data_IF_389003102255
#
_entry.id   IF_389003102255
#
_cell.length_a   1.000
_cell.length_b   1.000
_cell.length_c   1.000
_cell.angle_alpha   90.00
_cell.angle_beta   90.00
_cell.angle_gamma   90.00
#
_symmetry.space_group_name_H-M   'P 1'
#
loop_
_entity.id
_entity.type
_entity.pdbx_description
1 polymer ?
#
# COMPACT_ATOMS: atom_id res chain seq x y z
N UNK A 1 11.59 -4.51 -16.50
CA UNK A 1 11.19 -4.06 -14.84
C UNK A 1 9.53 -3.84 -15.17
N UNK A 2 8.90 -4.68 -14.01
CA UNK A 2 7.59 -4.46 -14.14
C UNK A 2 6.88 -3.67 -14.44
N UNK A 3 6.99 -2.34 -14.14
CA UNK A 3 6.50 -0.91 -14.52
C UNK A 3 7.02 -0.57 -15.91
N UNK A 4 7.70 -1.35 -16.57
CA UNK A 4 7.76 -1.33 -18.42
C UNK A 4 6.65 -2.26 -19.04
N UNK A 5 6.30 -3.02 -18.32
CA UNK A 5 5.36 -3.89 -18.81
C UNK A 5 3.83 -4.02 -18.59
N UNK A 6 3.99 -2.89 -17.48
CA UNK A 6 2.40 -2.97 -17.28
C UNK A 6 1.36 -1.43 -17.86
N UNK A 7 0.08 -1.78 -18.34
CA UNK A 7 -0.49 -0.81 -19.15
C UNK A 7 -0.55 0.56 -18.24
N UNK A 8 -0.38 1.73 -18.36
CA UNK A 8 -1.12 3.13 -17.76
C UNK A 8 -1.46 3.23 -16.71
N UNK A 9 -2.92 2.26 -17.31
CA UNK A 9 -3.52 2.57 -15.77
C UNK A 9 -3.66 1.16 -14.91
N UNK A 10 -2.58 0.61 -14.81
CA UNK A 10 -1.87 -0.42 -13.62
C UNK A 10 -2.17 0.28 -12.03
N UNK A 11 -2.20 -0.34 -11.57
CA UNK A 11 -1.81 0.23 -10.15
C UNK A 11 -0.57 -1.44 -9.85
N UNK A 12 0.39 -0.65 -9.63
CA UNK A 12 1.46 -1.36 -8.56
C UNK A 12 1.61 -1.15 -6.89
N UNK A 13 1.15 -2.57 -6.24
CA UNK A 13 0.88 -2.35 -4.94
C UNK A 13 2.47 -3.28 -4.71
N UNK A 14 3.21 -2.77 -3.33
CA UNK A 14 4.23 -3.21 -2.72
C UNK A 14 3.32 -4.18 -1.18
N UNK A 15 3.39 -5.19 -0.89
CA UNK A 15 3.02 -5.40 0.30
C UNK A 15 4.07 -5.61 1.28
N UNK A 16 5.20 -4.75 1.34
CA UNK A 16 6.12 -4.17 2.47
C UNK A 16 6.19 -4.55 3.21
N UNK A 17 6.79 -4.31 4.38
CA UNK A 17 6.41 -3.75 5.76
C UNK A 17 7.22 -2.69 6.14
N UNK A 18 8.42 -2.38 5.54
CA UNK A 18 9.88 -2.08 5.87
C UNK A 18 10.34 -0.80 4.55
N UNK A 19 9.96 -0.64 3.31
CA UNK A 19 10.38 -0.08 2.70
C UNK A 19 9.02 1.28 2.38
N UNK A 20 9.82 2.59 2.01
CA UNK A 20 8.64 3.51 2.49
C UNK A 20 8.40 3.60 0.54
N UNK A 21 7.55 4.20 0.10
CA UNK A 21 6.84 4.46 -1.06
C UNK A 21 8.51 5.24 -1.86
N UNK A 22 9.01 6.50 -1.43
CA UNK A 22 9.81 7.25 -1.68
C UNK A 22 10.91 6.26 -2.36
N UNK A 23 11.31 4.98 -1.69
CA UNK A 23 12.24 3.76 -1.84
C UNK A 23 12.15 3.25 -3.22
N UNK A 24 10.99 2.51 -3.13
CA UNK A 24 10.30 1.64 -4.09
C UNK A 24 10.41 2.19 -5.20
N UNK A 25 9.99 3.67 -5.28
CA UNK A 25 10.02 4.62 -6.62
C UNK A 25 11.73 5.12 -6.98
N UNK A 26 12.61 4.97 -6.12
CA UNK A 26 13.78 5.06 -6.67
C UNK A 26 14.21 5.17 -8.21
N UNK A 27 13.74 4.20 -9.05
CA UNK A 27 14.54 3.52 -10.15
C UNK A 27 12.82 4.09 -11.12
N UNK A 28 11.81 4.76 -10.44
CA UNK A 28 10.70 5.50 -11.58
C UNK A 28 9.28 4.32 -11.67
N UNK A 29 9.24 3.32 -10.44
CA UNK A 29 7.86 2.22 -10.47
C UNK A 29 6.65 2.84 -10.26
N UNK A 30 6.27 3.55 -9.93
CA UNK A 30 5.27 4.22 -9.41
C UNK A 30 4.50 3.11 -8.41
N UNK A 31 5.13 2.78 -7.67
CA UNK A 31 4.27 1.98 -6.82
C UNK A 31 4.11 2.59 -5.73
N UNK A 32 2.74 2.22 -4.81
CA UNK A 32 2.31 2.45 -3.44
C UNK A 32 2.80 1.45 -2.80
N UNK A 33 2.48 1.71 -1.76
CA UNK A 33 2.34 0.58 -0.45
C UNK A 33 1.05 0.05 0.00
N UNK A 34 0.76 -1.27 0.29
CA UNK A 34 -0.28 -1.66 -0.26
C UNK A 34 0.14 -3.08 1.56
N UNK A 35 -0.08 -2.23 2.75
CA UNK A 35 0.59 -3.30 3.90
C UNK A 35 -0.47 -3.88 4.25
N UNK A 36 -0.60 -5.31 3.84
CA UNK A 36 -2.12 -6.01 5.18
C UNK A 36 -1.69 -6.47 6.35
N UNK A 37 -2.41 -6.29 7.13
CA UNK A 37 -2.23 -7.16 8.35
C UNK A 37 -2.37 -8.36 8.29
N UNK A 38 -1.58 -9.33 9.55
CA UNK A 38 -1.66 -10.53 9.33
C UNK A 38 -2.19 -11.14 10.54
N UNK A 39 -2.89 -12.43 10.38
CA UNK A 39 -3.44 -12.62 9.35
C UNK A 39 -4.87 -12.02 8.59
N UNK A 40 -4.60 -11.65 7.13
CA UNK A 40 -5.25 -11.14 6.47
C UNK A 40 -6.53 -11.32 6.26
N UNK A 41 -7.10 -12.48 6.23
CA UNK A 41 -8.11 -13.45 6.54
C UNK A 41 -9.15 -13.17 8.27
N UNK A 42 -8.26 -12.64 8.96
CA UNK A 42 -9.33 -12.66 10.14
C UNK A 42 -9.46 -10.99 9.77
N UNK A 43 -8.34 -10.49 10.18
CA UNK A 43 -7.89 -9.00 10.14
C UNK A 43 -7.94 -8.09 8.33
N UNK A 44 -9.40 -7.82 7.57
CA UNK A 44 -9.11 -7.14 6.47
C UNK A 44 -8.68 -6.06 5.91
N UNK A 45 -7.76 -5.26 6.98
CA UNK A 45 -7.43 -3.95 6.71
C UNK A 45 -5.85 -4.19 6.51
N UNK A 46 -6.04 -2.89 5.19
CA UNK A 46 -5.04 -2.47 4.26
C UNK A 46 -4.28 -1.44 4.89
N UNK A 47 -3.19 -1.22 5.23
CA UNK A 47 -2.49 -0.10 4.91
C UNK A 47 -1.92 0.26 3.30
N UNK A 48 -2.49 2.01 3.08
CA UNK A 48 -2.15 2.17 1.90
C UNK A 48 -1.36 3.86 1.63
N UNK A 49 0.11 3.75 0.93
CA UNK A 49 0.92 4.58 1.32
C UNK A 49 1.42 4.87 0.09
N UNK A 50 1.24 6.20 -0.34
CA UNK A 50 1.93 6.80 -1.58
C UNK A 50 0.92 7.96 -2.66
N UNK A 51 1.47 8.34 -3.85
CA UNK A 51 0.60 8.88 -4.61
C UNK A 51 -0.88 8.80 -4.49
N UNK A 52 -1.85 9.52 -3.47
CA UNK A 52 -3.09 10.23 -3.39
C UNK A 52 -4.24 9.18 -4.24
N UNK A 53 -4.31 10.02 -5.73
CA UNK A 53 -5.09 9.36 -6.46
C UNK A 53 -4.93 7.49 -6.54
N UNK A 54 -3.39 7.51 -6.90
CA UNK A 54 -3.50 6.27 -6.74
C UNK A 54 -3.75 4.89 -5.48
N UNK A 55 -3.47 5.44 -4.58
CA UNK A 55 -4.37 5.16 -3.16
C UNK A 55 -5.62 4.98 -3.30
N UNK A 56 -6.84 6.10 -3.88
CA UNK A 56 -7.96 5.86 -3.79
C UNK A 56 -8.39 5.10 -4.62
N UNK A 57 -7.86 4.95 -5.82
CA UNK A 57 -7.86 3.73 -7.09
C UNK A 57 -8.04 2.16 -5.89
N UNK A 58 -6.70 2.04 -5.58
CA UNK A 58 -6.42 1.00 -4.75
C UNK A 58 -7.82 0.41 -3.97
N UNK A 59 -7.75 1.85 -3.21
CA UNK A 59 -9.06 1.49 -1.68
C UNK A 59 -10.45 0.61 -2.72
N UNK A 60 -10.58 1.13 -3.53
CA UNK A 60 -12.02 0.91 -4.68
C UNK A 60 -11.96 -0.84 -5.01
N UNK A 61 -10.71 -0.90 -5.13
CA UNK A 61 -10.57 -2.43 -5.77
C UNK A 61 -10.36 -3.20 -4.16
N UNK A 62 -10.06 -2.50 -3.20
CA UNK A 62 -9.86 -3.75 -2.14
C UNK A 62 -11.17 -3.11 -1.25
N UNK A 63 -12.02 -2.54 -1.29
CA UNK A 63 -13.10 -2.27 -1.18
C UNK A 63 -14.10 -3.39 -1.47
N UNK A 64 -13.91 -3.71 -3.02
CA UNK A 64 -14.41 -4.71 -4.02
C UNK A 64 -14.08 -6.34 -3.45
N UNK A 65 -12.92 -6.74 -3.15
CA UNK A 65 -13.04 -7.93 -2.45
C UNK A 65 -13.39 -8.11 -0.91
N UNK A 66 -13.62 -7.36 -0.29
CA UNK A 66 -13.94 -7.27 1.26
C UNK A 66 -13.19 -6.56 2.37
N UNK A 67 -11.79 -6.02 1.36
CA UNK A 67 -10.81 -5.77 2.19
C UNK A 67 -11.63 -3.83 3.01
N UNK A 68 -10.45 -3.44 3.82
CA UNK A 68 -10.91 -2.16 4.73
C UNK A 68 -9.45 -1.95 4.55
N UNK A 69 -9.42 -1.07 3.52
CA UNK A 69 -8.41 -0.02 2.97
C UNK A 69 -8.29 1.51 3.86
N UNK A 70 -7.15 1.56 4.74
CA UNK A 70 -6.56 2.57 5.76
C UNK A 70 -5.57 3.64 4.67
N UNK A 71 -5.96 4.67 3.83
CA UNK A 71 -4.66 5.80 3.28
C UNK A 71 -4.40 6.48 4.46
N UNK A 72 -2.76 5.98 4.68
CA UNK A 72 -2.37 7.07 5.96
C UNK A 72 -1.56 7.71 5.19
N UNK A 73 -1.96 9.19 5.75
CA UNK A 73 -1.82 10.74 5.58
C UNK A 73 -0.23 11.16 5.05
N UNK A 74 0.44 11.01 5.87
CA UNK A 74 1.94 11.19 5.99
C UNK A 74 2.92 9.89 6.02
N UNK A 75 3.96 9.96 5.34
CA UNK A 75 5.43 8.93 5.27
C UNK A 75 5.48 9.04 6.76
N UNK A 76 5.50 7.98 7.70
CA UNK A 76 6.02 7.53 9.29
C UNK A 76 7.00 6.38 8.41
N UNK A 77 8.12 6.28 9.38
CA UNK A 77 8.77 5.71 10.08
C UNK A 77 8.36 4.79 10.83
N UNK A 78 8.30 3.28 10.07
CA UNK A 78 6.83 2.47 10.52
C UNK A 78 5.43 2.46 10.39
N UNK A 79 5.08 1.85 9.95
CA UNK A 79 3.26 1.14 9.50
C UNK A 79 2.76 1.90 11.28
N UNK A 80 1.38 2.50 10.83
CA UNK A 80 0.70 2.46 12.03
C UNK A 80 0.15 0.91 12.89
N UNK A 81 -0.12 -0.18 11.78
CA UNK A 81 0.18 -1.45 12.55
C UNK A 81 0.99 -1.93 13.63
N UNK A 82 2.32 -1.58 12.87
CA UNK A 82 3.48 -2.34 14.00
C UNK A 82 3.38 -1.48 15.40
N UNK A 83 3.21 -0.12 15.07
CA UNK A 83 3.02 0.98 16.41
C UNK A 83 2.29 0.20 17.09
N UNK A 84 1.17 -0.22 17.18
CA UNK A 84 0.20 -0.65 17.74
C UNK A 84 0.40 -1.86 18.08
N UNK A 85 0.92 -2.72 17.63
CA UNK A 85 1.69 -4.37 17.73
C UNK A 85 2.63 -4.21 19.11
N UNK A 86 3.88 -3.23 19.06
CA UNK A 86 4.61 -2.96 20.10
C UNK A 86 4.24 -1.80 21.44
N UNK A 87 2.95 -1.60 21.11
CA UNK A 87 2.63 -0.92 22.80
C UNK A 87 2.71 -1.67 23.80
#
# INVERSE_FOLDING_TARGET
MIAEAVGTNAIIGSSTSGFKPSELNAVGTGAIVAHPFNPVYLLPLVELVGDADTCARAADILRGIGMYPLTVRQEIDAHIADRLLEA
#
